data_IF_221649626466
#
_entry.id   IF_221649626466
#
_cell.length_a   1.000
_cell.length_b   1.000
_cell.length_c   1.000
_cell.angle_alpha   90.00
_cell.angle_beta   90.00
_cell.angle_gamma   90.00
#
_symmetry.space_group_name_H-M   'P 1'
#
loop_
_entity.id
_entity.type
_entity.pdbx_description
1 polymer ?
#
# COMPACT_ATOMS: atom_id res chain seq x y z
N UNK A 1 -10.89 -34.45 -20.14
CA UNK A 1 -10.37 -33.08 -19.93
C UNK A 1 -11.05 -32.01 -20.57
N UNK A 2 -10.68 -30.82 -19.40
CA UNK A 2 -11.02 -29.64 -20.15
C UNK A 2 -10.02 -29.27 -21.37
N UNK A 3 -10.44 -28.72 -22.42
CA UNK A 3 -9.55 -27.65 -23.06
C UNK A 3 -9.04 -26.72 -22.30
N UNK A 4 -7.64 -26.16 -22.44
CA UNK A 4 -7.24 -25.37 -21.80
C UNK A 4 -6.17 -24.90 -22.34
N UNK A 5 -5.94 -23.71 -22.05
CA UNK A 5 -4.40 -23.11 -22.79
C UNK A 5 -3.21 -22.00 -21.41
N UNK A 6 -2.03 -22.40 -21.76
CA UNK A 6 -1.06 -22.00 -21.01
C UNK A 6 -0.30 -20.61 -22.08
N UNK A 7 -0.41 -19.83 -21.36
CA UNK A 7 0.36 -18.46 -21.69
C UNK A 7 1.89 -18.28 -21.14
N UNK A 8 2.94 -17.96 -22.00
CA UNK A 8 4.30 -17.41 -21.54
C UNK A 8 4.12 -15.93 -22.31
N UNK A 9 4.15 -14.54 -21.52
CA UNK A 9 4.14 -13.73 -21.91
C UNK A 9 5.00 -12.80 -21.87
N UNK A 10 5.74 -12.43 -22.95
CA UNK A 10 7.29 -11.64 -23.03
C UNK A 10 7.05 -10.34 -23.49
N UNK A 11 8.07 -8.92 -23.65
CA UNK A 11 7.62 -7.78 -23.72
C UNK A 11 7.15 -7.58 -25.34
N UNK A 12 7.32 -8.77 -26.46
CA UNK A 12 7.61 -8.32 -27.89
C UNK A 12 6.69 -9.35 -28.16
N UNK A 13 6.77 -11.23 -27.37
CA UNK A 13 6.15 -12.16 -28.11
C UNK A 13 5.20 -12.76 -26.93
N UNK A 14 4.20 -13.89 -27.38
CA UNK A 14 3.26 -14.78 -26.43
C UNK A 14 3.71 -16.12 -27.30
N UNK A 15 3.87 -16.95 -26.35
CA UNK A 15 3.88 -18.14 -26.87
C UNK A 15 2.51 -18.88 -25.97
N UNK A 16 1.82 -19.16 -26.85
CA UNK A 16 0.27 -20.02 -26.84
C UNK A 16 1.08 -21.39 -26.75
N UNK A 17 0.03 -22.01 -25.58
CA UNK A 17 0.15 -23.74 -25.70
C UNK A 17 -1.54 -24.22 -25.61
N UNK A 18 -2.14 -24.68 -26.59
CA UNK A 18 -3.69 -25.33 -26.25
C UNK A 18 -3.13 -27.10 -25.85
N UNK A 19 -4.06 -27.30 -24.97
CA UNK A 19 -3.72 -28.72 -24.83
C UNK A 19 -5.33 -29.32 -24.82
N UNK A 20 -5.70 -30.33 -25.26
CA UNK A 20 -7.20 -30.70 -25.48
C UNK A 20 -7.21 -32.25 -25.32
N UNK A 21 -8.35 -32.73 -25.42
CA UNK A 21 -8.48 -33.95 -24.74
C UNK A 21 -7.16 -35.47 -24.69
N UNK A 22 -7.25 -35.08 -26.29
CA UNK A 22 -6.26 -36.21 -26.68
C UNK A 22 -5.38 -36.08 -28.08
N UNK A 23 -5.10 -35.12 -28.22
CA UNK A 23 -4.24 -34.39 -29.28
C UNK A 23 -3.02 -33.83 -28.76
N UNK A 24 -2.37 -33.63 -29.72
CA UNK A 24 -1.01 -32.96 -29.74
C UNK A 24 -0.76 -31.94 -29.07
N UNK A 25 -0.51 -31.48 -28.64
CA UNK A 25 -0.54 -29.91 -28.00
C UNK A 25 -0.23 -28.65 -29.31
N UNK A 26 -1.13 -28.14 -29.31
CA UNK A 26 -1.12 -26.73 -30.00
C UNK A 26 -0.16 -25.62 -29.78
N UNK A 27 0.79 -25.27 -30.25
CA UNK A 27 2.11 -24.45 -29.51
C UNK A 27 1.96 -23.08 -31.07
N UNK A 28 1.61 -22.16 -30.82
CA UNK A 28 2.18 -21.10 -31.58
C UNK A 28 2.45 -20.19 -31.06
N UNK A 29 3.24 -18.77 -31.43
CA UNK A 29 3.70 -17.88 -31.28
C UNK A 29 3.44 -16.58 -31.49
N UNK A 30 2.92 -15.49 -30.97
CA UNK A 30 1.87 -14.49 -31.20
C UNK A 30 2.34 -13.02 -30.89
N UNK A 31 2.06 -12.01 -31.39
CA UNK A 31 2.83 -10.53 -31.49
C UNK A 31 1.46 -10.34 -29.82
N UNK A 32 2.40 -9.28 -29.40
CA UNK A 32 1.97 -8.39 -28.18
C UNK A 32 1.16 -7.23 -28.76
N UNK A 33 1.12 -7.16 -29.85
CA UNK A 33 0.24 -5.82 -30.40
C UNK A 33 -1.21 -6.20 -30.29
N UNK A 34 -1.83 -5.61 -30.12
CA UNK A 34 -3.36 -5.60 -30.12
C UNK A 34 -4.08 -6.87 -31.30
N UNK A 35 -3.45 -6.78 -32.19
CA UNK A 35 -3.78 -7.24 -33.45
C UNK A 35 -3.18 -8.87 -33.11
N UNK A 36 -2.45 -9.07 -32.67
CA UNK A 36 -1.58 -10.19 -32.52
C UNK A 36 -2.26 -10.94 -31.30
N UNK A 37 -3.16 -9.97 -29.77
CA UNK A 37 -3.70 -10.90 -28.88
C UNK A 37 -5.01 -11.00 -29.36
N UNK A 38 -5.48 -10.41 -30.26
CA UNK A 38 -7.01 -10.51 -30.82
C UNK A 38 -6.79 -11.46 -31.72
N UNK A 39 -6.09 -12.06 -32.70
CA UNK A 39 -5.48 -12.95 -33.80
C UNK A 39 -5.08 -15.02 -32.60
N UNK A 40 -4.51 -14.42 -31.21
CA UNK A 40 -4.50 -15.52 -30.47
C UNK A 40 -5.96 -15.59 -29.68
N UNK A 41 -6.68 -14.41 -29.05
CA UNK A 41 -8.44 -14.61 -28.81
C UNK A 41 -9.32 -15.98 -29.51
N UNK A 42 -9.35 -15.18 -31.01
CA UNK A 42 -10.01 -15.76 -32.25
C UNK A 42 -9.58 -17.03 -32.20
N UNK A 43 -8.23 -17.78 -32.42
CA UNK A 43 -7.72 -18.89 -32.07
C UNK A 43 -7.82 -20.19 -31.05
N UNK A 44 -7.70 -19.28 -29.80
CA UNK A 44 -8.34 -19.94 -28.74
C UNK A 44 -9.82 -20.36 -28.85
N UNK A 45 -10.99 -19.35 -29.14
CA UNK A 45 -11.98 -19.70 -29.55
C UNK A 45 -12.64 -20.62 -30.12
N UNK A 46 -11.94 -20.89 -31.26
CA UNK A 46 -11.73 -21.66 -32.31
C UNK A 46 -11.47 -23.09 -31.66
N UNK A 47 -10.39 -23.16 -30.96
CA UNK A 47 -10.34 -24.47 -30.28
C UNK A 47 -10.85 -24.67 -29.14
N UNK A 48 -12.20 -24.52 -28.71
CA UNK A 48 -12.82 -24.23 -27.55
C UNK A 48 -12.05 -23.88 -26.60
N UNK A 49 -11.18 -23.31 -26.21
CA UNK A 49 -10.58 -23.14 -24.80
C UNK A 49 -11.72 -22.04 -23.70
N UNK A 50 -11.62 -22.60 -22.89
CA UNK A 50 -12.77 -21.72 -22.05
C UNK A 50 -11.76 -21.27 -20.64
N UNK A 51 -10.75 -21.66 -20.47
CA UNK A 51 -9.52 -21.31 -19.41
C UNK A 51 -8.05 -21.04 -19.61
N UNK A 52 -7.55 -20.28 -19.37
CA UNK A 52 -6.45 -19.79 -19.79
C UNK A 52 -5.83 -19.16 -18.60
N UNK A 53 -4.57 -19.71 -18.62
CA UNK A 53 -3.38 -19.56 -17.29
C UNK A 53 -2.17 -18.76 -18.45
N UNK A 54 -1.73 -17.66 -16.93
CA UNK A 54 -0.22 -17.10 -17.73
C UNK A 54 0.26 -16.61 -16.42
N UNK A 55 1.71 -16.16 -17.20
CA UNK A 55 2.71 -16.03 -15.87
C UNK A 55 2.55 -14.44 -14.87
N UNK A 56 2.67 -13.84 -14.33
CA UNK A 56 2.56 -12.74 -13.90
C UNK A 56 3.97 -11.91 -14.11
N UNK A 57 4.74 -12.18 -15.13
CA UNK A 57 5.96 -11.46 -15.16
C UNK A 57 6.30 -10.19 -15.82
N UNK A 58 6.72 -9.05 -14.66
CA UNK A 58 6.71 -7.78 -14.70
C UNK A 58 5.06 -7.22 -15.06
N UNK A 59 4.94 -6.30 -16.42
CA UNK A 59 3.84 -5.83 -16.78
C UNK A 59 3.41 -6.29 -17.94
N UNK A 60 4.06 -7.20 -18.48
CA UNK A 60 3.05 -7.44 -20.27
C UNK A 60 2.31 -8.38 -20.20
N UNK A 61 1.69 -8.90 -18.96
CA UNK A 61 0.61 -10.01 -18.77
C UNK A 61 -0.38 -9.03 -18.83
N UNK A 62 -0.85 -7.58 -18.54
CA UNK A 62 -1.48 -6.78 -18.11
C UNK A 62 -2.28 -6.12 -19.59
N UNK A 63 -1.85 -6.10 -20.88
CA UNK A 63 -2.56 -6.08 -21.82
C UNK A 63 -3.18 -6.90 -22.29
N UNK A 64 -2.68 -8.59 -22.02
CA UNK A 64 -2.80 -9.66 -22.86
C UNK A 64 -4.63 -10.25 -21.67
N UNK A 65 -4.20 -9.68 -20.58
CA UNK A 65 -5.58 -10.09 -19.67
C UNK A 65 -6.72 -9.09 -20.15
N UNK A 66 -6.31 -8.05 -20.18
CA UNK A 66 -7.55 -7.07 -20.91
C UNK A 66 -8.20 -7.51 -21.75
N UNK A 67 -7.74 -7.96 -23.00
CA UNK A 67 -8.37 -8.42 -24.37
C UNK A 67 -9.02 -10.05 -23.98
N UNK A 68 -8.29 -10.79 -23.35
CA UNK A 68 -8.44 -12.01 -23.33
C UNK A 68 -9.85 -12.20 -21.92
N UNK A 69 -10.03 -11.45 -21.11
CA UNK A 69 -10.69 -11.31 -19.55
C UNK A 69 -12.27 -11.61 -20.07
N UNK A 70 -12.65 -10.87 -21.48
CA UNK A 70 -13.93 -10.27 -22.16
C UNK A 70 -14.55 -12.25 -22.57
N UNK A 71 -13.67 -13.17 -22.72
CA UNK A 71 -14.07 -14.16 -23.62
C UNK A 71 -13.88 -15.24 -22.85
N UNK A 72 -12.90 -15.12 -21.77
CA UNK A 72 -12.11 -16.17 -20.98
C UNK A 72 -11.85 -16.60 -19.40
N UNK A 73 -12.18 -17.31 -18.66
CA UNK A 73 -11.77 -17.41 -17.34
C UNK A 73 -10.13 -17.79 -17.95
N UNK A 74 -9.82 -16.46 -17.03
CA UNK A 74 -7.93 -16.33 -16.63
C UNK A 74 -7.51 -16.52 -15.36
N UNK A 75 -6.18 -17.35 -15.32
CA UNK A 75 -5.67 -17.21 -14.00
C UNK A 75 -4.85 -17.07 -14.41
N UNK A 76 -4.05 -15.68 -13.27
CA UNK A 76 -2.86 -15.19 -13.21
C UNK A 76 -2.18 -16.15 -12.24
N UNK A 77 -0.78 -16.58 -12.83
CA UNK A 77 0.17 -17.29 -11.90
C UNK A 77 1.40 -16.73 -11.27
N UNK A 78 1.46 -16.81 -10.17
CA UNK A 78 3.11 -16.23 -9.78
C UNK A 78 4.08 -17.28 -9.92
N UNK A 79 5.40 -16.64 -10.81
CA UNK A 79 6.55 -17.53 -11.17
C UNK A 79 6.89 -18.37 -9.90
N UNK A 80 6.57 -17.55 -8.76
CA UNK A 80 7.41 -18.74 -7.80
C UNK A 80 6.81 -19.88 -7.39
N UNK A 81 5.53 -20.40 -7.43
CA UNK A 81 4.95 -21.56 -7.31
C UNK A 81 4.94 -22.39 -8.81
N UNK A 82 5.23 -21.46 -10.22
CA UNK A 82 5.43 -22.73 -11.42
C UNK A 82 6.92 -23.00 -11.12
N UNK A 83 8.24 -22.55 -10.88
CA UNK A 83 9.45 -22.90 -11.08
C UNK A 83 9.71 -24.08 -9.60
N UNK A 84 8.67 -24.29 -8.64
CA UNK A 84 8.73 -25.34 -7.31
C UNK A 84 8.49 -26.67 -8.14
N UNK A 85 7.63 -26.52 -9.48
CA UNK A 85 8.03 -28.20 -10.03
C UNK A 85 8.65 -28.14 -11.05
N UNK A 86 9.76 -29.73 -10.79
CA UNK A 86 11.06 -29.38 -11.63
C UNK A 86 10.56 -29.61 -12.90
N UNK A 87 11.48 -29.21 -14.04
CA UNK A 87 11.39 -29.34 -15.55
C UNK A 87 12.34 -28.71 -16.21
N UNK A 88 12.39 -28.69 -17.43
CA UNK A 88 13.44 -28.28 -18.48
C UNK A 88 13.13 -26.71 -19.05
N UNK A 89 13.76 -25.76 -18.82
CA UNK A 89 13.72 -24.56 -19.62
C UNK A 89 13.45 -24.29 -21.12
N UNK A 90 12.07 -23.56 -21.57
CA UNK A 90 12.99 -22.88 -23.34
C UNK A 90 11.19 -22.10 -22.97
N UNK A 91 11.09 -21.13 -23.51
CA UNK A 91 9.43 -20.12 -23.44
C UNK A 91 8.14 -21.36 -24.18
N UNK A 92 8.57 -22.10 -25.22
CA UNK A 92 7.75 -23.16 -25.74
C UNK A 92 7.39 -24.03 -24.67
N UNK A 93 8.32 -24.78 -23.57
CA UNK A 93 8.33 -25.33 -22.84
C UNK A 93 7.12 -25.18 -21.90
N UNK A 94 7.61 -24.06 -21.34
CA UNK A 94 6.87 -22.97 -20.12
C UNK A 94 5.59 -22.61 -20.32
N UNK A 95 5.22 -22.35 -21.81
CA UNK A 95 3.48 -22.09 -22.16
C UNK A 95 3.16 -23.62 -21.83
N UNK A 96 3.69 -24.40 -22.55
CA UNK A 96 3.09 -26.06 -22.59
C UNK A 96 3.47 -26.54 -20.78
N UNK A 97 4.03 -26.10 -19.99
CA UNK A 97 3.72 -26.29 -18.76
C UNK A 97 3.12 -25.62 -17.97
N UNK A 98 2.58 -24.61 -18.47
CA UNK A 98 1.56 -23.55 -17.54
C UNK A 98 0.03 -24.42 -17.79
N UNK A 99 0.07 -24.70 -19.31
CA UNK A 99 -1.05 -25.52 -19.50
C UNK A 99 -0.89 -27.16 -19.45
N UNK A 100 -0.46 -27.98 -18.79
CA UNK A 100 -0.26 -28.55 -17.96
C UNK A 100 -0.59 -29.18 -16.24
N UNK A 101 0.06 -27.58 -15.93
CA UNK A 101 -0.41 -27.85 -14.68
C UNK A 101 -1.75 -26.94 -14.58
N UNK A 102 -2.39 -26.19 -15.63
CA UNK A 102 -3.79 -26.11 -15.26
C UNK A 102 -4.55 -26.81 -15.77
N UNK A 103 -4.63 -28.11 -16.40
CA UNK A 103 -4.80 -28.89 -16.38
C UNK A 103 -5.02 -30.18 -15.81
N UNK A 104 -4.31 -30.30 -15.06
CA UNK A 104 -4.21 -31.31 -14.07
C UNK A 104 -4.58 -30.31 -12.37
N UNK A 105 -5.17 -29.18 -12.81
CA UNK A 105 -5.45 -28.34 -11.17
C UNK A 105 -4.47 -28.23 -10.44
N UNK A 106 -3.49 -28.24 -10.77
CA UNK A 106 -2.51 -27.61 -9.47
C UNK A 106 -1.96 -26.45 -9.57
N UNK A 107 -2.86 -25.40 -10.34
CA UNK A 107 -2.60 -23.87 -10.83
C UNK A 107 -2.98 -23.05 -8.94
N UNK A 108 -2.69 -22.21 -8.71
CA UNK A 108 -2.86 -21.61 -7.90
C UNK A 108 -3.09 -19.87 -7.88
N UNK A 109 -4.34 -19.31 -8.48
CA UNK A 109 -4.18 -18.16 -9.11
C UNK A 109 -4.23 -17.19 -7.96
N UNK A 110 -3.38 -16.15 -8.46
CA UNK A 110 -3.26 -14.65 -7.71
C UNK A 110 -4.55 -13.76 -7.85
N UNK A 111 -4.63 -13.26 -7.12
CA UNK A 111 -5.72 -12.37 -7.13
C UNK A 111 -5.35 -11.02 -8.27
N UNK A 112 -6.95 -10.76 -8.85
CA UNK A 112 -6.55 -10.08 -9.78
C UNK A 112 -8.09 -9.43 -10.10
N UNK A 113 -8.29 -7.86 -9.51
CA UNK A 113 -9.64 -7.24 -9.50
C UNK A 113 -10.39 -7.19 -10.44
N UNK A 114 -11.44 -6.77 -10.38
CA UNK A 114 -12.16 -6.65 -11.52
C UNK A 114 -11.03 -5.28 -12.43
N UNK A 115 -12.23 -4.64 -13.45
CA UNK A 115 -11.34 -3.52 -14.04
C UNK A 115 -11.55 -2.05 -13.30
N UNK A 116 -12.54 -1.78 -12.51
CA UNK A 116 -12.67 -0.97 -11.75
C UNK A 116 -11.91 -0.50 -10.90
N UNK A 117 -11.59 -1.46 -10.10
CA UNK A 117 -10.98 -1.83 -9.00
C UNK A 117 -9.22 -1.98 -9.16
N UNK A 118 -9.13 -2.39 -10.60
CA UNK A 118 -7.44 -2.01 -11.43
C UNK A 118 -7.48 -0.72 -11.27
N UNK A 119 -8.09 0.22 -11.86
CA UNK A 119 -8.41 1.58 -12.37
C UNK A 119 -8.11 1.95 -10.86
N UNK A 120 -9.20 2.27 -10.19
CA UNK A 120 -8.79 2.57 -8.59
C UNK A 120 -7.22 2.02 -8.23
N UNK A 121 -6.71 1.16 -8.29
CA UNK A 121 -5.44 0.69 -7.55
C UNK A 121 -4.43 1.39 -8.91
N UNK A 122 -4.83 1.63 -9.79
CA UNK A 122 -3.58 2.40 -10.79
C UNK A 122 -3.61 4.18 -10.23
N UNK A 123 -4.57 4.46 -10.01
CA UNK A 123 -4.92 5.80 -9.33
C UNK A 123 -4.16 5.87 -8.05
N UNK A 124 -4.06 5.15 -6.89
CA UNK A 124 -4.01 4.82 -5.74
C UNK A 124 -2.11 4.73 -5.38
N UNK A 125 -2.02 3.72 -6.45
CA UNK A 125 -0.14 3.46 -6.92
C UNK A 125 0.24 4.68 -7.52
N UNK A 126 -0.43 5.42 -7.97
CA UNK A 126 0.44 6.61 -8.49
C UNK A 126 0.51 7.57 -7.38
N UNK A 127 -0.57 7.78 -6.71
CA UNK A 127 -0.67 8.67 -5.67
C UNK A 127 0.54 7.93 -4.62
N UNK A 128 1.03 7.26 -4.42
CA UNK A 128 1.98 6.56 -3.79
C UNK A 128 3.22 6.83 -4.05
N UNK A 129 3.68 7.28 -5.41
CA UNK A 129 4.82 7.49 -6.47
C UNK A 129 5.11 8.53 -5.96
N UNK A 130 4.25 9.52 -6.72
CA UNK A 130 3.62 10.95 -6.16
C UNK A 130 4.43 11.51 -4.39
N UNK A 131 3.18 10.97 -3.65
CA UNK A 131 4.19 10.79 -2.23
C UNK A 131 5.45 10.64 -1.82
N UNK A 132 6.34 9.81 -2.50
CA UNK A 132 7.37 9.39 -2.61
C UNK A 132 8.06 10.69 -3.32
N UNK A 133 8.10 11.15 -4.29
CA UNK A 133 8.45 12.19 -4.89
C UNK A 133 8.52 13.61 -3.92
N UNK A 134 7.61 13.74 -3.87
CA UNK A 134 7.22 14.86 -2.62
C UNK A 134 8.00 15.15 -1.36
N UNK A 135 8.27 13.67 -1.09
CA UNK A 135 9.08 13.49 0.33
C UNK A 135 10.35 13.86 -0.32
N UNK A 136 11.15 13.61 -1.58
CA UNK A 136 12.39 13.71 -1.74
C UNK A 136 12.66 15.15 -2.33
N UNK A 137 11.43 15.89 -2.59
CA UNK A 137 11.35 17.18 -2.94
C UNK A 137 11.69 18.43 -1.66
N UNK A 138 10.62 17.43 -0.83
CA UNK A 138 10.94 18.42 0.11
C UNK A 138 12.20 18.61 1.10
N UNK A 139 13.28 17.24 1.30
CA UNK A 139 14.67 17.13 1.10
C UNK A 139 14.90 18.20 0.43
N UNK A 140 15.44 17.90 -0.88
CA UNK A 140 15.89 18.63 -1.78
C UNK A 140 15.79 20.30 -1.30
N UNK A 141 14.75 20.83 -1.15
CA UNK A 141 14.09 22.27 -0.57
C UNK A 141 15.16 22.46 0.78
N UNK A 142 14.99 21.66 1.68
CA UNK A 142 15.13 21.51 2.86
C UNK A 142 17.16 22.04 2.93
N UNK A 143 17.36 21.08 1.89
CA UNK A 143 19.07 21.14 1.96
C UNK A 143 19.63 22.81 1.31
N UNK A 144 18.45 22.83 0.45
CA UNK A 144 19.05 24.40 -0.57
C UNK A 144 18.84 25.66 0.54
N UNK A 145 17.59 25.26 1.48
CA UNK A 145 17.50 26.57 2.55
C UNK A 145 18.81 26.37 3.90
N UNK A 146 19.01 25.11 4.06
CA UNK A 146 20.26 25.03 4.67
C UNK A 146 21.43 25.72 4.27
N UNK A 147 22.00 25.70 3.13
CA UNK A 147 22.97 26.26 2.55
C UNK A 147 23.38 27.41 1.66
N UNK A 148 21.68 28.06 2.05
CA UNK A 148 22.01 29.43 2.28
C UNK A 148 21.89 30.09 3.89
N UNK A 149 22.00 29.18 5.14
CA UNK A 149 21.72 29.49 6.28
C UNK A 149 20.27 29.82 6.45
N UNK A 150 19.66 29.15 5.83
CA UNK A 150 18.09 29.39 6.63
C UNK A 150 17.24 28.13 7.46
N UNK A 151 17.09 28.41 8.36
CA UNK A 151 17.16 27.27 9.61
C UNK A 151 15.16 27.14 10.03
N UNK A 152 14.65 27.95 9.17
CA UNK A 152 13.41 27.97 10.14
C UNK A 152 12.83 26.33 9.92
N UNK A 153 13.10 25.21 9.13
CA UNK A 153 12.92 23.87 9.20
C UNK A 153 12.92 23.14 10.68
N UNK A 154 13.98 23.54 11.36
CA UNK A 154 14.41 24.00 12.88
C UNK A 154 13.65 23.84 13.82
N UNK A 155 12.35 24.53 13.41
CA UNK A 155 11.35 25.44 13.82
C UNK A 155 9.69 24.83 13.80
N UNK A 156 9.54 24.01 12.33
CA UNK A 156 8.32 23.94 11.48
C UNK A 156 8.26 22.10 11.69
N UNK A 157 6.98 21.13 11.77
CA UNK A 157 6.80 20.29 12.66
C UNK A 157 7.48 19.33 11.03
N UNK A 158 6.69 19.59 10.29
CA UNK A 158 7.25 19.27 9.02
C UNK A 158 7.74 20.20 7.86
N UNK A 159 8.52 19.60 6.82
CA UNK A 159 9.81 20.89 5.64
C UNK A 159 8.07 21.18 5.25
N UNK A 160 7.37 20.44 4.24
CA UNK A 160 6.14 20.73 3.14
C UNK A 160 4.86 21.22 4.81
N UNK A 161 4.99 22.30 5.85
CA UNK A 161 4.07 22.54 5.97
C UNK A 161 4.09 24.11 5.48
N UNK A 162 2.77 24.19 5.64
CA UNK A 162 2.30 26.42 5.18
C UNK A 162 3.14 27.04 5.37
N UNK A 163 3.76 27.13 7.06
CA UNK A 163 4.83 28.15 7.00
C UNK A 163 6.07 28.12 6.43
N UNK A 164 6.91 26.89 6.17
CA UNK A 164 7.76 26.62 5.53
C UNK A 164 7.66 27.27 4.01
N UNK A 165 6.41 26.37 3.59
CA UNK A 165 6.10 26.63 1.66
C UNK A 165 6.22 27.96 1.09
N UNK A 166 5.36 28.79 2.64
CA UNK A 166 5.34 30.31 2.04
C UNK A 166 6.40 30.94 1.86
N UNK A 167 7.60 30.83 2.96
CA UNK A 167 8.93 31.58 3.00
C UNK A 167 9.79 31.02 1.93
N UNK A 168 9.69 29.95 0.96
CA UNK A 168 10.21 29.55 0.16
C UNK A 168 9.95 29.88 -1.00
N UNK A 169 8.29 30.12 -1.17
CA UNK A 169 7.44 30.80 -1.96
C UNK A 169 8.26 31.86 -2.04
N UNK A 170 8.19 33.37 -1.11
CA UNK A 170 8.58 34.37 -0.94
C UNK A 170 10.29 34.91 -0.93
N UNK A 171 10.77 33.76 -0.85
CA UNK A 171 12.56 33.69 -1.71
C UNK A 171 12.49 33.58 -2.80
N UNK A 172 11.45 32.60 -3.41
CA UNK A 172 11.45 32.16 -5.01
C UNK A 172 11.52 33.92 -5.68
N UNK A 173 10.08 34.58 -5.20
CA UNK A 173 9.33 35.55 -5.69
C UNK A 173 10.95 37.00 -5.30
N UNK A 174 11.93 36.74 -4.96
CA UNK A 174 12.64 37.39 -4.51
C UNK A 174 12.84 38.22 -3.08
N UNK A 175 12.13 38.37 -2.16
CA UNK A 175 12.07 39.07 -0.72
C UNK A 175 13.53 37.89 -0.40
N UNK A 176 14.47 38.25 0.58
CA UNK A 176 15.28 37.93 1.15
C UNK A 176 15.35 38.62 3.02
N UNK A 177 14.58 39.24 3.00
CA UNK A 177 14.74 40.19 4.09
C UNK A 177 14.28 39.47 5.48
N UNK A 178 14.77 39.25 6.52
CA UNK A 178 14.67 38.32 7.61
C UNK A 178 13.11 38.72 8.25
N UNK A 179 13.20 39.90 8.16
CA UNK A 179 12.00 41.30 9.28
C UNK A 179 10.56 40.68 8.52
N UNK A 180 11.02 40.27 6.70
CA UNK A 180 9.75 40.32 6.21
C UNK A 180 8.91 39.02 5.85
N UNK A 181 10.16 37.80 5.82
CA UNK A 181 10.23 36.45 5.99
C UNK A 181 9.32 36.19 7.00
N UNK A 182 9.53 36.90 8.82
CA UNK A 182 9.15 36.48 9.67
C UNK A 182 7.45 36.27 10.27
N UNK A 183 6.96 37.98 9.36
CA UNK A 183 5.86 37.95 8.92
C UNK A 183 4.69 36.34 8.56
N UNK A 184 5.26 36.06 7.96
CA UNK A 184 4.90 34.32 6.99
C UNK A 184 4.56 33.27 8.12
N UNK A 185 5.43 33.32 9.03
CA UNK A 185 5.75 32.11 10.46
C UNK A 185 4.42 32.28 11.14
N UNK A 186 4.14 31.18 11.09
CA UNK A 186 2.66 31.19 12.13
C UNK A 186 2.66 31.74 13.53
N UNK A 187 2.21 32.54 14.30
CA UNK A 187 1.70 33.16 15.38
C UNK A 187 2.24 32.59 16.33
N UNK A 188 1.89 30.95 16.27
CA UNK A 188 2.20 30.18 17.85
C UNK A 188 3.88 29.68 17.47
N UNK A 189 4.04 29.64 16.36
CA UNK A 189 5.71 29.13 16.34
C UNK A 189 6.29 30.69 16.39
N UNK A 190 5.91 31.49 15.93
CA UNK A 190 6.33 33.01 16.16
C UNK A 190 6.60 33.82 17.79
N UNK A 191 6.02 33.71 18.43
CA UNK A 191 5.32 33.97 19.55
C UNK A 191 6.18 33.35 20.36
N UNK A 192 6.10 31.94 20.08
CA UNK A 192 7.29 30.86 21.33
C UNK A 192 8.71 31.01 21.08
N UNK A 193 9.08 31.17 20.02
CA UNK A 193 10.72 31.68 19.44
C UNK A 193 11.16 32.95 19.02
N UNK A 194 10.48 33.92 18.82
CA UNK A 194 10.70 34.83 18.50
C UNK A 194 11.99 35.61 18.21
N UNK A 195 13.10 35.28 18.72
CA UNK A 195 14.52 35.85 18.14
C UNK A 195 14.47 34.63 17.95
N UNK A 196 14.69 33.97 18.05
CA UNK A 196 15.93 32.14 17.17
C UNK A 196 15.28 32.46 15.90
N UNK A 197 13.47 32.88 15.71
CA UNK A 197 12.97 32.50 14.21
C UNK A 197 13.60 33.99 13.22
N UNK A 198 13.61 34.65 13.60
CA UNK A 198 14.01 35.72 13.16
C UNK A 198 15.94 35.61 12.92
N UNK A 199 16.59 35.21 14.15
CA UNK A 199 17.87 34.49 13.47
C UNK A 199 18.12 33.47 12.42
N UNK A 200 17.27 32.54 12.60
CA UNK A 200 16.96 31.16 11.38
C UNK A 200 17.06 31.74 10.12
N UNK A 201 16.14 32.74 9.86
CA UNK A 201 15.82 33.39 8.47
C UNK A 201 17.31 34.24 7.82
N UNK A 202 18.26 34.82 8.56
CA UNK A 202 19.20 35.68 8.09
C UNK A 202 19.94 34.69 7.67
N UNK A 203 19.83 34.37 6.33
CA UNK A 203 20.84 33.90 5.32
C UNK A 203 21.52 34.82 3.92
N UNK A 204 22.60 33.56 3.34
CA UNK A 204 22.68 34.50 2.19
C UNK A 204 22.45 33.57 1.08
N UNK A 205 21.22 34.10 0.48
CA UNK A 205 21.13 33.70 -0.80
C UNK A 205 21.41 34.36 -2.11
N UNK A 206 22.40 33.10 -2.62
CA UNK A 206 22.65 33.65 -4.22
C UNK A 206 21.94 33.68 -5.02
N UNK A 207 22.18 34.21 -6.19
CA UNK A 207 21.48 33.87 -7.72
C UNK A 207 20.98 32.18 -7.72
N UNK A 208 22.40 31.81 -8.16
CA UNK A 208 22.35 29.97 -8.17
C UNK A 208 21.82 30.03 -7.28
N UNK A 209 21.23 30.05 -5.95
CA UNK A 209 20.38 29.52 -5.09
C UNK A 209 19.02 29.78 -4.93
N UNK A 210 18.83 30.60 -5.38
CA UNK A 210 17.57 31.15 -6.09
C UNK A 210 17.08 30.50 -7.11
N UNK A 211 17.49 30.10 -7.76
CA UNK A 211 17.20 29.60 -9.45
C UNK A 211 16.55 27.78 -8.93
N UNK A 212 18.07 27.13 -8.40
CA UNK A 212 17.86 25.98 -7.70
C UNK A 212 16.33 25.62 -6.85
N UNK A 213 16.45 26.61 -5.96
CA UNK A 213 15.24 26.78 -4.74
C UNK A 213 13.70 26.66 -5.55
N UNK A 214 13.70 27.42 -7.00
CA UNK A 214 12.51 27.90 -7.36
C UNK A 214 12.38 26.82 -8.29
N UNK A 215 13.08 25.90 -9.01
CA UNK A 215 12.73 24.96 -9.81
C UNK A 215 12.09 23.39 -8.95
N UNK A 216 12.74 23.35 -7.34
CA UNK A 216 12.51 22.48 -7.03
C UNK A 216 11.25 22.72 -6.19
N UNK A 217 10.74 24.12 -6.10
CA UNK A 217 9.39 24.31 -5.50
C UNK A 217 8.55 24.39 -6.76
N UNK A 218 8.95 24.64 -7.93
CA UNK A 218 7.72 24.68 -9.00
C UNK A 218 7.86 23.17 -9.04
N UNK A 219 8.64 22.05 -9.10
CA UNK A 219 8.44 20.64 -9.28
C UNK A 219 7.36 19.85 -8.09
N UNK A 220 7.47 20.66 -6.79
CA UNK A 220 6.79 20.14 -5.60
C UNK A 220 5.88 20.77 -5.82
N UNK A 221 5.09 21.84 -6.69
CA UNK A 221 3.65 22.17 -6.67
C UNK A 221 3.38 21.55 -7.81
N UNK A 222 3.80 21.20 -8.59
CA UNK A 222 3.15 20.30 -9.74
C UNK A 222 2.88 18.86 -9.15
N UNK A 223 3.74 18.84 -8.07
CA UNK A 223 3.50 17.03 -7.76
C UNK A 223 2.33 17.10 -6.98
N UNK A 224 2.25 18.28 -5.88
CA UNK A 224 0.98 18.40 -4.98
C UNK A 224 -0.40 18.77 -5.89
N UNK A 225 -0.20 19.10 -6.79
CA UNK A 225 -1.36 19.07 -8.07
C UNK A 225 -1.81 17.94 -8.60
N UNK A 226 -1.13 17.03 -9.15
CA UNK A 226 -0.95 15.89 -9.66
C UNK A 226 -1.34 14.85 -8.71
N UNK A 227 -1.06 14.84 -7.14
CA UNK A 227 -1.57 14.38 -6.05
C UNK A 227 -3.49 14.81 -5.79
N UNK A 228 -3.53 15.87 -5.64
CA UNK A 228 -4.37 16.08 -5.97
C UNK A 228 -5.52 15.32 -7.29
N UNK A 229 -5.45 15.62 -8.08
CA UNK A 229 -6.04 15.25 -9.47
C UNK A 229 -6.16 13.50 -9.42
N UNK A 230 -5.33 12.61 -8.78
CA UNK A 230 -5.90 11.29 -8.48
C UNK A 230 -6.27 11.23 -7.65
N UNK A 231 -6.42 12.01 -6.26
CA UNK A 231 -7.45 11.67 -5.40
C UNK A 231 -8.72 12.01 -5.92
N UNK A 232 -8.53 13.23 -7.03
CA UNK A 232 -10.29 13.51 -7.06
C UNK A 232 -10.74 12.44 -8.26
N UNK A 233 -9.83 11.24 -8.97
CA UNK A 233 -10.13 10.37 -9.15
C UNK A 233 -10.97 9.16 -8.71
N UNK A 234 -10.46 8.79 -7.42
CA UNK A 234 -10.29 7.64 -6.82
C UNK A 234 -11.35 8.29 -5.60
N UNK A 235 -11.56 9.42 -5.58
CA UNK A 235 -12.71 9.82 -4.74
C UNK A 235 -14.17 9.33 -5.61
N UNK A 236 -14.21 9.80 -6.94
CA UNK A 236 -15.40 9.37 -7.79
C UNK A 236 -15.96 7.99 -7.75
N UNK A 237 -14.90 7.21 -7.88
CA UNK A 237 -14.77 5.95 -8.30
C UNK A 237 -15.91 5.32 -6.59
N UNK A 238 -15.03 5.63 -5.31
CA UNK A 238 -15.41 5.27 -4.40
C UNK A 238 -16.81 5.60 -3.87
N UNK A 239 -16.95 7.03 -4.32
CA UNK A 239 -18.52 7.82 -3.77
C UNK A 239 -19.31 6.82 -4.39
N UNK A 240 -19.39 6.39 -5.74
CA UNK A 240 -20.31 5.84 -7.15
C UNK A 240 -20.43 4.39 -6.81
N UNK A 241 -19.22 3.72 -6.52
CA UNK A 241 -19.04 2.18 -6.57
C UNK A 241 -19.15 1.62 -4.94
N UNK A 242 -18.75 2.60 -4.05
CA UNK A 242 -18.05 1.50 -2.74
C UNK A 242 -18.37 2.61 -1.40
N UNK A 243 -19.52 3.75 -1.52
CA UNK A 243 -19.96 4.59 -0.59
C UNK A 243 -20.14 3.45 0.66
N UNK A 244 -21.22 2.47 0.92
CA UNK A 244 -21.01 1.38 2.32
C UNK A 244 -19.96 1.13 2.51
N UNK A 245 -18.93 0.74 1.73
CA UNK A 245 -17.89 0.02 2.64
C UNK A 245 -16.55 0.97 2.60
N UNK A 246 -16.74 2.46 2.00
CA UNK A 246 -16.08 3.51 2.58
C UNK A 246 -16.52 3.81 3.98
N UNK A 247 -17.53 4.32 4.16
CA UNK A 247 -18.42 4.56 5.43
C UNK A 247 -17.99 3.65 6.56
N UNK A 248 -18.41 2.25 6.34
CA UNK A 248 -17.97 1.19 7.32
C UNK A 248 -16.05 1.16 8.00
N UNK A 249 -15.20 0.79 6.67
CA UNK A 249 -13.73 1.50 6.86
C UNK A 249 -13.87 2.38 7.66
N UNK A 250 -14.51 3.26 7.35
CA UNK A 250 -14.34 4.55 8.49
C UNK A 250 -14.33 4.81 9.87
N UNK A 251 -15.85 3.49 10.14
CA UNK A 251 -15.77 3.60 11.74
C UNK A 251 -14.67 2.65 12.52
N UNK A 252 -13.84 2.06 11.38
CA UNK A 252 -12.45 1.40 12.06
C UNK A 252 -11.65 2.65 12.87
N UNK A 253 -11.53 2.78 14.09
CA UNK A 253 -10.11 3.80 14.58
C UNK A 253 -8.70 3.66 14.34
N UNK A 254 -8.37 4.46 13.59
CA UNK A 254 -7.01 4.98 12.66
C UNK A 254 -7.57 4.74 11.17
N UNK A 255 -8.54 4.66 10.82
CA UNK A 255 -8.43 3.93 9.28
C UNK A 255 -9.10 6.06 9.14
N UNK A 256 -9.04 6.45 7.86
CA UNK A 256 -9.26 8.31 7.91
C UNK A 256 -9.66 7.61 5.76
N UNK A 257 -10.45 8.70 5.40
CA UNK A 257 -11.04 8.47 3.83
C UNK A 257 -10.08 7.63 2.91
N UNK A 258 -8.59 8.51 2.79
CA UNK A 258 -7.74 8.07 2.07
C UNK A 258 -7.30 6.73 2.54
N UNK A 259 -7.19 6.37 3.87
CA UNK A 259 -6.40 4.84 3.80
C UNK A 259 -7.45 4.00 3.65
N UNK A 260 -9.02 4.46 3.54
CA UNK A 260 -10.17 3.45 3.09
C UNK A 260 -10.15 3.18 1.62
N UNK A 261 -9.53 4.17 0.85
CA UNK A 261 -9.56 4.60 -0.61
C UNK A 261 -8.63 3.07 -0.86
N UNK A 262 -6.87 3.13 -0.38
CA UNK A 262 -6.07 2.39 -0.77
C UNK A 262 -6.24 1.28 0.16
N UNK A 263 -6.94 0.94 0.74
CA UNK A 263 -7.41 -0.65 1.18
C UNK A 263 -8.57 -1.15 0.13
N UNK A 264 -9.51 -0.31 -0.09
CA UNK A 264 -10.33 -1.06 -0.91
C UNK A 264 -9.95 -0.98 -2.36
N UNK A 265 -8.79 -0.27 -2.73
CA UNK A 265 -7.63 -0.78 -4.36
C UNK A 265 -6.90 -1.62 -3.89
N UNK A 266 -6.63 -2.26 -2.76
CA UNK A 266 -5.75 -3.34 -3.01
C UNK A 266 -6.50 -4.70 -3.05
N UNK A 267 -7.45 -4.21 -2.02
CA UNK A 267 -8.60 -5.96 -1.51
C UNK A 267 -9.81 -6.22 -2.34
N UNK A 268 -10.29 -4.85 -2.79
CA UNK A 268 -11.32 -5.17 -3.30
C UNK A 268 -12.70 -4.90 -1.86
N UNK A 269 -13.56 -4.67 -2.19
CA UNK A 269 -14.70 -5.09 -1.26
C UNK A 269 -15.32 -6.19 -1.61
N UNK A 270 -15.06 -7.25 -2.31
CA UNK A 270 -15.60 -8.75 -2.10
C UNK A 270 -14.26 -9.80 -1.55
N UNK A 271 -14.67 -10.27 -0.61
CA UNK A 271 -14.06 -10.89 0.48
C UNK A 271 -13.62 -13.04 -0.35
N UNK A 272 -14.46 -12.73 -1.45
CA UNK A 272 -14.42 -14.57 -2.01
C UNK A 272 -13.40 -14.97 -2.35
N UNK A 273 -12.33 -13.88 -3.03
CA UNK A 273 -10.74 -14.06 -3.56
C UNK A 273 -9.78 -14.33 -2.47
N UNK A 274 -10.39 -14.39 -0.97
CA UNK A 274 -9.42 -14.56 -0.40
C UNK A 274 -10.48 -16.06 1.61
N UNK A 275 -10.29 -16.94 0.65
CA UNK A 275 -11.03 -18.04 2.07
C UNK A 275 -11.20 -18.02 3.08
N UNK A 276 -9.58 -16.72 3.72
CA UNK A 276 -10.43 -16.42 5.26
C UNK A 276 -9.65 -15.18 5.79
N UNK A 277 -9.63 -14.54 6.50
CA UNK A 277 -8.95 -13.46 7.41
C UNK A 277 -7.67 -14.07 7.14
N UNK A 278 -6.91 -14.56 7.72
CA UNK A 278 -5.83 -15.57 7.78
C UNK A 278 -4.98 -15.42 6.32
N UNK A 279 -5.72 -16.00 5.11
CA UNK A 279 -5.07 -15.44 4.15
C UNK A 279 -4.86 -14.37 3.49
N UNK A 280 -6.01 -13.33 3.90
CA UNK A 280 -5.93 -12.01 3.49
C UNK A 280 -4.49 -11.60 4.13
N UNK A 281 -4.22 -11.40 5.83
CA UNK A 281 -3.24 -11.33 6.25
C UNK A 281 -1.83 -11.66 5.86
N UNK A 282 -2.04 -13.38 5.64
CA UNK A 282 -0.63 -13.67 4.73
C UNK A 282 -0.55 -13.08 3.48
N UNK A 283 -0.99 -12.86 2.85
CA UNK A 283 -1.03 -11.94 0.98
C UNK A 283 -0.77 -10.47 1.70
N UNK A 284 -1.01 -9.76 2.43
CA UNK A 284 -0.59 -8.79 2.86
C UNK A 284 0.88 -8.60 3.52
N UNK A 285 1.42 -9.81 3.97
CA UNK A 285 2.74 -9.84 4.38
C UNK A 285 2.81 -9.50 6.10
N UNK A 286 1.53 -9.56 6.71
CA UNK A 286 1.52 -9.41 8.07
C UNK A 286 1.45 -10.55 8.68
N UNK A 287 2.06 -11.71 8.43
CA UNK A 287 1.81 -12.99 9.13
C UNK A 287 3.68 -13.16 9.22
N UNK A 288 3.79 -13.16 10.68
CA UNK A 288 5.52 -13.78 11.06
C UNK A 288 5.42 -15.05 10.28
N UNK A 289 7.04 -15.15 9.29
CA UNK A 289 7.68 -16.72 8.66
C UNK A 289 7.42 -17.58 10.13
N UNK A 290 7.29 -18.30 10.15
CA UNK A 290 7.60 -19.33 11.58
C UNK A 290 8.13 -20.44 10.69
N UNK A 291 9.80 -19.87 10.35
CA UNK A 291 10.51 -21.03 9.32
C UNK A 291 11.47 -21.47 10.69
N UNK A 292 10.87 -22.82 11.21
CA UNK A 292 11.37 -23.62 11.92
C UNK A 292 11.98 -25.02 11.23
N UNK A 293 13.18 -24.98 11.95
CA UNK A 293 13.80 -26.23 11.47
C UNK A 293 14.34 -27.69 12.67
N UNK A 294 14.26 -28.22 12.92
CA UNK A 294 15.00 -29.03 14.33
C UNK A 294 14.64 -28.50 15.37
N UNK A 295 13.35 -27.33 15.48
CA UNK A 295 13.32 -27.14 16.74
C UNK A 295 13.85 -25.63 16.61
N UNK A 296 14.96 -25.16 15.81
CA UNK A 296 15.20 -24.34 15.84
C UNK A 296 14.57 -22.96 14.97
N UNK A 297 14.23 -21.73 15.47
CA UNK A 297 13.56 -20.67 14.56
C UNK A 297 14.52 -20.26 13.64
N UNK A 298 14.38 -20.36 12.62
CA UNK A 298 15.47 -19.66 11.56
C UNK A 298 15.17 -18.70 11.26
N UNK A 299 13.47 -17.97 10.87
CA UNK A 299 13.42 -16.47 10.87
C UNK A 299 12.29 -16.23 11.51
N UNK A 300 12.43 -14.68 12.13
CA UNK A 300 11.11 -14.41 12.89
C UNK A 300 10.67 -12.80 11.48
N UNK A 301 10.96 -12.90 10.87
CA UNK A 301 10.39 -11.93 9.93
C UNK A 301 8.98 -12.19 9.42
N UNK A 302 8.26 -11.08 8.98
CA UNK A 302 6.87 -11.39 8.15
C UNK A 302 7.13 -11.59 6.82
N UNK A 303 6.47 -12.35 6.32
CA UNK A 303 6.40 -12.85 4.86
C UNK A 303 6.55 -11.73 4.08
N UNK A 304 6.85 -12.12 2.79
CA UNK A 304 6.72 -10.91 1.49
C UNK A 304 5.32 -11.32 1.28
N UNK A 305 4.69 -10.00 1.12
CA UNK A 305 3.29 -9.85 0.71
C UNK A 305 3.02 -8.11 -0.26
N UNK A 306 1.83 -8.05 -0.28
CA UNK A 306 1.23 -6.70 -0.83
C UNK A 306 1.63 -5.34 0.19
N UNK A 307 2.71 -5.08 -0.80
CA UNK A 307 3.96 -3.83 0.10
C UNK A 307 2.92 -2.67 -0.07
N UNK A 308 1.95 -2.45 -0.68
CA UNK A 308 1.05 -1.14 -0.16
C UNK A 308 0.26 -1.29 0.47
N UNK A 309 -0.61 -2.92 0.60
CA UNK A 309 -1.92 -2.88 1.72
C UNK A 309 -0.73 -2.77 3.29
N UNK A 310 0.53 -3.85 3.22
CA UNK A 310 0.95 -3.19 4.61
C UNK A 310 1.29 -1.81 4.76
N UNK A 311 1.72 -1.37 3.87
CA UNK A 311 2.59 0.07 3.99
C UNK A 311 1.25 1.47 5.13
N UNK A 312 -0.28 0.91 4.46
CA UNK A 312 -0.85 1.83 4.75
C UNK A 312 -1.09 0.84 6.04
N UNK A 313 -1.87 -0.39 5.88
CA UNK A 313 -2.06 -0.50 7.13
C UNK A 313 -1.64 -0.55 8.82
N UNK A 314 0.48 -0.45 8.27
CA UNK A 314 0.95 -0.15 9.44
C UNK A 314 0.62 1.64 9.35
N UNK A 315 0.23 2.28 9.13
CA UNK A 315 -0.13 3.66 9.28
C UNK A 315 -1.07 3.70 9.75
N UNK A 316 -2.44 2.66 9.57
CA UNK A 316 -3.45 3.15 10.40
C UNK A 316 -4.09 2.28 11.84
N UNK A 317 -2.67 1.37 11.83
CA UNK A 317 -2.26 0.61 12.81
C UNK A 317 -1.30 1.85 14.27
N UNK A 318 -0.55 2.23 13.57
CA UNK A 318 0.00 3.80 14.47
C UNK A 318 -0.99 4.68 14.71
N UNK A 319 -1.79 5.00 14.09
CA UNK A 319 -2.62 6.06 14.03
C UNK A 319 -3.60 5.44 15.23
N UNK A 320 -4.25 4.31 14.67
CA UNK A 320 -5.74 3.77 16.23
C UNK A 320 -4.75 3.62 17.18
N UNK A 321 -3.49 3.15 17.54
CA UNK A 321 -2.50 3.06 19.00
C UNK A 321 -2.19 4.43 19.92
N UNK A 322 -2.79 5.29 19.00
CA UNK A 322 -2.72 6.71 19.83
C UNK A 322 -4.06 7.25 19.83
N UNK A 323 -4.94 6.78 19.08
CA UNK A 323 -6.80 7.20 18.86
C UNK A 323 -7.10 6.73 20.78
N UNK A 324 -7.04 8.09 21.47
CA UNK A 324 -7.47 8.23 22.99
C UNK A 324 -8.90 6.63 23.39
N UNK A 325 -8.94 6.33 23.95
CA UNK A 325 -9.98 5.31 24.69
C UNK A 325 -10.51 4.21 23.80
N UNK A 326 -9.77 3.88 22.54
CA UNK A 326 -10.01 2.86 21.64
C UNK A 326 -8.93 1.65 22.14
N UNK A 327 -10.21 0.44 21.48
CA UNK A 327 -9.56 -0.59 22.00
C UNK A 327 -8.25 -1.29 21.33
N UNK A 328 -7.56 -0.91 20.46
CA UNK A 328 -6.45 -0.39 19.65
C UNK A 328 -5.01 0.00 20.35
N UNK A 329 -5.79 1.13 20.92
CA UNK A 329 -4.82 1.66 21.88
C UNK A 329 -4.31 1.06 23.49
N UNK A 330 -5.45 0.39 23.89
CA UNK A 330 -4.91 -0.20 25.15
C UNK A 330 -4.57 -2.09 24.49
N UNK A 331 -4.94 -2.17 23.54
CA UNK A 331 -4.12 -3.57 22.93
C UNK A 331 -2.66 -3.23 22.66
N UNK A 332 -2.47 -2.21 21.70
CA UNK A 332 -1.00 -1.54 21.66
C UNK A 332 0.18 -1.67 22.73
N UNK A 333 -0.84 -1.03 23.77
CA UNK A 333 -0.04 -0.80 25.00
C UNK A 333 0.09 -2.20 25.80
N UNK A 334 -0.80 -3.07 26.10
CA UNK A 334 -0.10 -4.46 26.47
C UNK A 334 0.52 -4.77 25.80
N UNK A 335 0.79 -4.61 24.47
CA UNK A 335 1.88 -5.78 23.63
C UNK A 335 3.36 -5.12 23.62
N UNK A 336 3.31 -3.87 23.89
CA UNK A 336 4.51 -3.49 23.85
C UNK A 336 5.22 -3.81 25.91
N UNK A 337 4.49 -3.96 26.47
CA UNK A 337 5.18 -4.64 27.64
C UNK A 337 5.89 -5.47 27.50
N UNK A 338 5.83 -6.75 26.34
CA UNK A 338 6.36 -7.69 25.99
C UNK A 338 6.92 -7.68 24.96
N UNK A 339 6.78 -6.67 23.55
CA UNK A 339 7.26 -6.48 22.50
C UNK A 339 8.04 -5.13 21.73
N UNK A 340 9.01 -5.23 21.15
CA UNK A 340 8.73 -3.88 21.29
C UNK A 340 7.90 -3.12 19.62
N UNK A 341 7.86 -1.97 20.15
CA UNK A 341 6.94 -1.14 19.22
C UNK A 341 6.62 -1.12 17.67
N UNK A 342 7.69 -1.66 17.20
CA UNK A 342 7.37 -1.81 15.68
C UNK A 342 6.57 -3.28 15.37
N UNK A 343 6.91 -4.37 16.30
CA UNK A 343 6.52 -5.67 16.56
C UNK A 343 4.91 -5.87 17.24
N UNK A 344 4.60 -4.55 17.98
CA UNK A 344 3.39 -4.25 18.55
C UNK A 344 2.48 -3.55 17.20
N UNK A 345 3.18 -3.00 16.42
CA UNK A 345 1.89 -2.03 15.29
C UNK A 345 2.08 -3.43 14.29
N UNK A 346 2.75 -3.91 14.15
CA UNK A 346 2.40 -5.14 13.15
C UNK A 346 1.41 -5.64 13.63
N UNK A 347 1.83 -6.42 15.20
CA UNK A 347 0.60 -7.02 15.58
C UNK A 347 -0.79 -6.44 15.65
N UNK A 348 -1.23 -5.03 15.60
CA UNK A 348 -2.16 -4.05 15.60
C UNK A 348 -2.68 -4.15 13.90
N UNK A 349 -1.79 -4.18 13.44
CA UNK A 349 -2.17 -3.82 11.72
C UNK A 349 -2.60 -5.13 11.07
N UNK A 350 -2.03 -6.09 11.81
CA UNK A 350 -2.74 -7.64 11.73
C UNK A 350 -3.73 -7.90 11.83
N UNK A 351 -4.37 -7.44 13.38
CA UNK A 351 -5.94 -7.14 13.94
C UNK A 351 -6.89 -6.36 13.30
N UNK A 352 -6.37 -5.18 12.84
CA UNK A 352 -7.37 -4.18 11.84
C UNK A 352 -7.32 -4.98 10.69
N UNK A 353 -6.71 -5.61 9.52
CA UNK A 353 -6.82 -6.14 8.37
C UNK A 353 -7.64 -7.31 9.25
N UNK A 354 -7.81 -7.98 10.11
CA UNK A 354 -8.70 -9.48 9.91
C UNK A 354 -10.82 -8.81 10.20
N UNK A 355 -10.35 -7.83 11.35
CA UNK A 355 -11.76 -6.70 11.17
C UNK A 355 -12.42 -6.39 10.35
N UNK A 356 -11.27 -5.61 9.02
CA UNK A 356 -11.77 -5.03 7.57
C UNK A 356 -12.37 -6.27 7.28
N UNK A 357 -11.76 -7.46 6.64
CA UNK A 357 -11.95 -8.67 6.39
C UNK A 357 -13.63 -9.27 6.44
N UNK A 358 -13.90 -9.37 8.07
CA UNK A 358 -15.36 -9.53 8.61
C UNK A 358 -15.89 -8.24 8.06
N UNK A 359 -15.68 -6.93 8.25
CA UNK A 359 -16.22 -6.25 7.82
C UNK A 359 -17.00 -5.65 6.75
N UNK A 360 -16.15 -6.00 5.86
CA UNK A 360 -16.05 -6.10 4.17
C UNK A 360 -17.16 -7.24 4.10
N UNK A 361 -17.12 -8.83 4.51
CA UNK A 361 -17.63 -9.66 4.46
C UNK A 361 -18.88 -9.69 4.71
N UNK A 362 -19.73 -9.09 6.02
CA UNK A 362 -20.96 -8.97 6.61
C UNK A 362 -21.38 -8.07 6.49
N UNK A 363 -20.70 -6.76 5.80
CA UNK A 363 -21.45 -5.08 5.25
C UNK A 363 -21.44 -4.66 6.82
N UNK A 364 -21.70 -5.19 8.06
CA UNK A 364 -21.43 -4.60 9.23
C UNK A 364 -20.70 -3.15 9.24
N UNK A 365 -20.96 -2.36 10.31
CA UNK A 365 -19.59 -1.49 11.18
C UNK A 365 -19.17 -2.03 12.19
N UNK A 366 -17.94 -0.96 12.40
CA UNK A 366 -17.28 -1.68 13.35
C UNK A 366 -17.40 -1.41 14.73
N UNK A 367 -18.01 -2.62 15.18
CA UNK A 367 -17.69 -2.54 16.77
C UNK A 367 -16.58 -3.43 17.19
N UNK A 368 -16.33 -2.63 18.85
CA UNK A 368 -15.11 -2.28 19.40
C UNK A 368 -15.29 -3.78 19.85
N UNK A 369 -14.02 -5.03 19.94
CA UNK A 369 -14.36 -6.52 20.97
C UNK A 369 -14.69 -6.23 22.26
N UNK A 370 -15.67 -6.12 23.09
CA UNK A 370 -15.62 -6.20 24.29
C UNK A 370 -14.34 -7.53 25.34
N UNK A 371 -14.03 -6.40 25.85
CA UNK A 371 -12.37 -6.75 26.55
C UNK A 371 -13.15 -7.45 27.68
N UNK A 372 -13.54 -8.71 27.74
CA UNK A 372 -13.33 -9.55 29.00
C UNK A 372 -12.06 -9.47 29.43
N UNK A 373 -12.05 -8.77 30.51
CA UNK A 373 -10.97 -9.13 31.40
C UNK A 373 -10.90 -10.08 32.17
N UNK A 374 -9.60 -11.28 32.04
CA UNK A 374 -9.76 -12.00 33.11
C UNK A 374 -9.52 -11.65 34.68
N UNK A 375 -10.22 -12.69 35.78
CA UNK A 375 -10.31 -12.18 37.26
C UNK A 375 -8.73 -11.89 37.35
N UNK A 376 -7.97 -12.49 37.09
CA UNK A 376 -5.95 -12.34 37.24
C UNK A 376 -6.22 -11.00 36.56
N UNK A 377 -6.57 -10.67 35.25
CA UNK A 377 -6.14 -9.37 34.52
C UNK A 377 -6.92 -8.36 35.11
N UNK A 378 -8.04 -7.84 35.99
CA UNK A 378 -9.14 -7.52 36.67
C UNK A 378 -8.24 -6.88 38.16
N UNK A 379 -7.96 -8.34 39.13
CA UNK A 379 -6.79 -7.99 40.09
C UNK A 379 -5.51 -7.01 39.79
N UNK A 380 -4.72 -7.27 38.89
CA UNK A 380 -3.21 -7.11 37.95
C UNK A 380 -4.22 -5.25 37.79
N UNK A 381 -5.14 -4.90 37.47
CA UNK A 381 -5.31 -3.71 37.04
C UNK A 381 -5.76 -2.69 38.39
N UNK A 382 -6.46 -3.37 39.12
CA UNK A 382 -6.55 -2.60 40.10
C UNK A 382 -5.68 -2.70 41.16
N UNK A 383 -4.39 -3.57 41.49
CA UNK A 383 -3.40 -3.28 41.88
C UNK A 383 -2.27 -2.30 41.45
N UNK A 384 -2.37 -1.92 39.99
CA UNK A 384 -1.54 -1.10 39.30
C UNK A 384 -1.94 0.20 39.52
N UNK A 385 -3.27 0.55 39.74
CA UNK A 385 -3.75 1.44 40.07
C UNK A 385 -4.13 2.44 41.13
N UNK A 386 -4.42 1.15 42.85
CA UNK A 386 -4.00 1.31 44.02
C UNK A 386 -2.62 2.04 44.16
N UNK A 387 -1.67 1.23 43.61
CA UNK A 387 0.10 1.55 43.66
C UNK A 387 0.09 3.02 43.19
N UNK A 388 -0.74 3.68 41.92
CA UNK A 388 -0.59 4.68 41.26
C UNK A 388 -1.17 5.60 42.37
N UNK A 389 -2.27 5.34 43.24
CA UNK A 389 -3.01 6.02 44.01
C UNK A 389 -2.54 6.17 45.25
N UNK A 390 -1.56 5.56 45.65
CA UNK A 390 -0.82 6.09 46.82
C UNK A 390 0.26 6.81 46.56
N UNK A 391 0.99 6.49 45.52
CA UNK A 391 2.50 7.34 44.68
C UNK A 391 1.81 8.78 44.92
N UNK A 392 0.89 9.14 44.25
CA UNK A 392 -0.15 10.58 44.24
C UNK A 392 -0.80 11.08 45.61
N UNK A 393 -1.19 10.31 46.85
CA UNK A 393 -1.16 10.45 48.00
C UNK A 393 0.05 10.48 49.05
N UNK A 394 1.23 10.06 48.74
CA UNK A 394 2.48 10.40 49.53
C UNK A 394 3.32 11.34 48.57
N UNK A 395 2.41 12.03 47.31
CA UNK A 395 3.16 13.52 47.38
C UNK A 395 2.64 14.49 47.20
N UNK A 396 1.57 14.56 48.39
CA UNK A 396 1.26 15.79 49.41
C UNK A 396 1.72 15.61 50.75
#
# INVERSE_FOLDING_TARGET
>A
MKTVSGLDVHKDTIFACVLQKDNVPFIKEYSTMTCGIEELSDDLRSMGVKTVAMESTGIYWMPVWEVLERHFKLILVNPYYIKQVPGRKTDVKDAQWIATLLQKGLLKGSFVPDHLLRELREYERGYVRLSNQETRLEQTIERQLIKCNIRITSFATKIGSATVMKIVQAICEGEVRANELEKLVHGRIRNKHKEKIHQSLQGVIRPCDKLLLNQSYQQYQLVKQQQNELIEQMNRICHDHFEKEMKALGTIPGINYLSSMTILAEIGNDMASFPTDKHLVSWAGLRPRNDESAGKIKSKKVTHGNKYLRRIMVQCAWAASRTKGSWFQGKFQQLCVRKSERKALIAIARKQLMIIYLLLQTKQDYVAPVQMLTADQKQRKVKYYQKQLDVLLNMG
#
